data_IF_604364211195
#
_entry.id   IF_604364211195
#
_cell.length_a   1.000
_cell.length_b   1.000
_cell.length_c   1.000
_cell.angle_alpha   90.00
_cell.angle_beta   90.00
_cell.angle_gamma   90.00
#
_symmetry.space_group_name_H-M   'P 1'
#
loop_
_entity.id
_entity.type
_entity.pdbx_description
1 polymer ?
#
# COMPACT_ATOMS: atom_id res chain seq x y z
N UNK A 1 4.59 -18.55 -0.55
CA UNK A 1 4.17 -17.20 -1.07
C UNK A 1 3.22 -17.02 -1.74
N UNK A 2 3.07 -18.53 -3.06
CA UNK A 2 2.46 -17.88 -4.31
C UNK A 2 0.96 -17.91 -4.10
N UNK A 3 0.64 -18.89 -3.49
CA UNK A 3 -0.52 -19.22 -3.02
C UNK A 3 -1.51 -18.55 -2.84
N UNK A 4 -0.88 -17.18 -1.41
CA UNK A 4 -1.55 -16.30 -0.76
C UNK A 4 -1.73 -15.34 -1.66
N UNK A 5 -0.69 -14.71 -2.76
CA UNK A 5 -0.67 -13.61 -3.52
C UNK A 5 -1.27 -13.49 -4.36
N UNK A 6 -1.85 -14.95 -4.59
CA UNK A 6 -2.83 -15.43 -5.81
C UNK A 6 -4.34 -15.62 -5.57
N UNK A 7 -4.98 -15.65 -4.27
CA UNK A 7 -5.98 -15.41 -3.48
C UNK A 7 -6.11 -14.36 -2.92
N UNK A 8 -5.26 -13.27 -2.72
CA UNK A 8 -5.57 -12.27 -2.16
C UNK A 8 -5.83 -11.39 -3.30
N UNK A 9 -5.49 -11.16 -4.76
CA UNK A 9 -5.37 -10.87 -5.95
C UNK A 9 -6.49 -11.27 -6.43
N UNK A 10 -7.14 -12.35 -6.24
CA UNK A 10 -8.38 -12.84 -6.92
C UNK A 10 -9.51 -11.79 -6.35
N UNK A 11 -9.32 -11.89 -4.89
CA UNK A 11 -10.61 -11.21 -3.62
C UNK A 11 -10.44 -9.42 -4.15
N UNK A 12 -9.01 -9.08 -4.47
CA UNK A 12 -9.18 -7.90 -5.10
C UNK A 12 -9.62 -7.47 -6.31
N UNK A 13 -9.98 -8.10 -7.24
CA UNK A 13 -10.11 -8.11 -8.90
C UNK A 13 -11.46 -8.42 -8.21
N UNK A 14 -11.41 -9.31 -7.29
CA UNK A 14 -13.46 -9.27 -7.28
C UNK A 14 -14.36 -7.73 -7.16
N UNK A 15 -13.47 -7.24 -5.81
CA UNK A 15 -13.77 -5.84 -5.61
C UNK A 15 -14.18 -4.66 -6.33
N UNK A 16 -12.91 -4.80 -6.90
CA UNK A 16 -12.47 -3.75 -8.76
C UNK A 16 -13.80 -3.90 -9.06
N UNK A 17 -14.14 -5.37 -9.50
CA UNK A 17 -15.17 -5.29 -10.87
C UNK A 17 -16.08 -4.59 -10.44
N UNK A 18 -16.64 -5.31 -9.38
CA UNK A 18 -17.95 -5.37 -8.55
C UNK A 18 -18.02 -3.85 -8.42
N UNK A 19 -16.75 -3.01 -8.15
CA UNK A 19 -16.87 -1.98 -7.77
C UNK A 19 -16.24 -0.62 -8.89
N UNK A 20 -16.77 -0.81 -10.18
CA UNK A 20 -15.83 -0.52 -11.36
C UNK A 20 -15.92 0.71 -11.56
N UNK A 21 -17.44 1.32 -10.95
CA UNK A 21 -17.89 2.60 -11.41
C UNK A 21 -17.32 3.45 -10.27
N UNK A 22 -16.86 3.49 -9.30
CA UNK A 22 -16.61 4.20 -8.48
C UNK A 22 -14.67 4.08 -8.40
N UNK A 23 -14.08 3.68 -9.32
CA UNK A 23 -12.63 3.40 -9.65
C UNK A 23 -12.20 4.99 -9.96
N UNK A 24 -13.30 5.78 -10.83
CA UNK A 24 -11.82 7.12 -11.28
C UNK A 24 -12.73 7.99 -10.04
N UNK A 25 -13.48 8.20 -8.93
CA UNK A 25 -13.11 8.19 -7.61
C UNK A 25 -12.64 8.29 -6.50
N UNK A 26 -12.18 6.78 -6.60
CA UNK A 26 -10.91 6.36 -5.79
C UNK A 26 -9.87 7.10 -6.14
N UNK A 27 -9.12 7.08 -7.61
CA UNK A 27 -8.35 7.43 -8.29
C UNK A 27 -8.24 9.01 -7.60
N UNK A 28 -9.04 9.63 -7.89
CA UNK A 28 -9.38 11.36 -7.81
C UNK A 28 -8.89 11.65 -6.56
N UNK A 29 -9.57 10.74 -5.11
CA UNK A 29 -9.36 10.67 -3.97
C UNK A 29 -7.88 11.09 -3.45
N UNK A 30 -7.28 9.83 -4.03
CA UNK A 30 -5.75 9.28 -4.15
C UNK A 30 -5.19 10.43 -4.58
N UNK A 31 -4.67 10.81 -5.89
CA UNK A 31 -4.65 12.06 -5.59
C UNK A 31 -4.44 13.23 -5.16
N UNK A 32 -5.79 13.74 -4.85
CA UNK A 32 -6.09 14.80 -4.36
C UNK A 32 -5.91 14.90 -2.85
N UNK A 33 -5.64 13.65 -2.00
CA UNK A 33 -5.18 13.30 -0.84
C UNK A 33 -3.71 13.34 -0.75
N UNK A 34 -2.84 13.10 -1.82
CA UNK A 34 -1.55 12.77 -2.29
C UNK A 34 -0.89 14.34 -2.26
N UNK A 35 -1.44 15.01 -3.23
CA UNK A 35 -1.25 16.58 -3.40
C UNK A 35 -1.64 17.82 -2.33
N UNK A 36 -2.54 17.09 -1.26
CA UNK A 36 -3.55 18.24 -0.36
C UNK A 36 -4.73 19.15 -1.18
N UNK A 37 -5.05 18.71 -2.45
CA UNK A 37 -6.09 19.78 -3.16
C UNK A 37 -7.09 19.65 -2.55
N UNK A 38 -7.59 19.11 -1.17
CA UNK A 38 -8.88 19.31 -0.44
C UNK A 38 -9.25 20.98 0.34
N UNK A 39 -10.43 21.02 0.66
CA UNK A 39 -10.63 22.17 1.22
C UNK A 39 -9.76 23.16 2.32
N UNK A 40 -8.84 22.51 2.38
CA UNK A 40 -7.87 22.75 3.82
C UNK A 40 -7.12 24.09 3.28
N UNK A 41 -7.66 24.68 3.43
CA UNK A 41 -6.85 26.24 3.38
C UNK A 41 -5.23 26.48 3.87
N UNK A 42 -4.36 26.59 3.60
CA UNK A 42 -3.25 26.63 4.17
C UNK A 42 -1.87 25.87 4.94
N UNK A 43 -1.35 26.33 6.02
CA UNK A 43 -0.21 25.35 6.58
C UNK A 43 -0.84 24.02 6.87
N UNK A 44 -1.98 23.35 7.39
CA UNK A 44 -2.87 22.46 7.80
C UNK A 44 -2.82 21.17 6.66
N UNK A 45 -2.77 21.75 5.17
CA UNK A 45 -2.64 20.71 4.73
C UNK A 45 -1.54 20.18 4.33
N UNK A 46 -0.38 21.22 4.32
CA UNK A 46 1.22 20.87 4.06
C UNK A 46 1.21 20.33 5.29
N UNK A 47 0.72 19.96 6.91
CA UNK A 47 1.44 19.09 7.99
C UNK A 47 0.88 17.70 7.42
N UNK A 48 -0.65 17.98 6.02
CA UNK A 48 -1.49 16.56 6.24
C UNK A 48 -0.85 15.78 5.41
N UNK A 49 -0.17 16.29 4.43
CA UNK A 49 0.14 15.70 3.00
C UNK A 49 2.09 15.39 3.53
N UNK A 50 2.78 16.01 4.59
CA UNK A 50 3.94 15.31 4.97
C UNK A 50 3.66 14.21 6.10
N UNK A 51 2.73 14.51 6.60
CA UNK A 51 1.99 13.47 7.76
C UNK A 51 1.84 12.24 6.36
N UNK A 52 0.81 12.21 5.38
CA UNK A 52 0.40 10.88 4.80
C UNK A 52 1.95 10.71 4.13
N UNK A 53 2.40 11.25 3.46
CA UNK A 53 3.74 11.21 2.83
C UNK A 53 4.90 10.47 3.65
N UNK A 54 5.26 10.79 5.01
CA UNK A 54 5.85 10.15 6.05
C UNK A 54 5.10 8.14 6.36
N UNK A 55 4.00 8.84 6.76
CA UNK A 55 3.68 7.31 6.74
C UNK A 55 3.34 6.26 5.52
N UNK A 56 3.15 6.91 4.51
CA UNK A 56 3.10 6.05 3.21
C UNK A 56 4.73 5.70 2.92
N UNK A 57 5.73 6.82 3.08
CA UNK A 57 7.41 6.13 2.77
C UNK A 57 7.44 4.95 3.71
N UNK A 58 7.42 5.17 4.82
CA UNK A 58 8.12 3.97 6.16
C UNK A 58 7.07 2.84 6.18
N UNK A 59 5.53 3.04 5.74
CA UNK A 59 4.94 1.51 5.50
C UNK A 59 5.60 0.55 4.24
N UNK A 60 5.67 1.91 3.11
CA UNK A 60 6.17 1.11 1.99
C UNK A 60 7.78 0.48 1.74
N UNK A 61 8.42 1.08 2.39
CA UNK A 61 9.99 0.57 2.77
C UNK A 61 9.99 -1.00 3.65
N UNK A 62 8.67 -1.03 4.79
CA UNK A 62 8.58 -1.89 5.36
C UNK A 62 7.64 -2.98 4.73
N UNK A 63 7.13 -2.97 4.12
CA UNK A 63 6.26 -3.97 2.88
C UNK A 63 7.21 -4.64 1.84
N UNK A 64 8.12 -3.83 1.54
CA UNK A 64 8.87 -4.40 -0.05
C UNK A 64 10.36 -4.69 0.74
N UNK A 65 10.55 -3.99 1.71
CA UNK A 65 12.33 -3.97 2.01
C UNK A 65 13.27 -3.21 1.35
N UNK A 66 12.88 -1.93 0.50
CA UNK A 66 13.76 -1.88 -0.23
C UNK A 66 14.95 -0.41 0.12
N UNK A 67 15.95 -0.89 0.30
CA UNK A 67 16.92 -0.20 0.73
C UNK A 67 17.24 -0.14 2.11
N UNK A 68 16.80 -1.36 2.62
CA UNK A 68 16.92 -1.99 3.81
C UNK A 68 18.64 -2.84 4.45
N UNK A 69 19.00 -2.95 2.84
CA UNK A 69 20.50 -4.13 3.40
C UNK A 69 19.88 -5.45 3.66
N UNK A 70 18.97 -5.79 4.55
CA UNK A 70 18.53 -7.11 5.22
C UNK A 70 18.44 -8.05 3.68
N UNK A 71 17.74 -7.53 2.96
CA UNK A 71 17.34 -8.36 1.33
C UNK A 71 18.63 -9.02 0.78
N UNK A 72 19.81 -8.33 0.71
CA UNK A 72 20.76 -8.93 -0.19
C UNK A 72 21.54 -10.11 0.73
N UNK A 73 20.92 -10.18 2.20
CA UNK A 73 21.24 -11.76 2.96
C UNK A 73 20.60 -12.53 2.42
N UNK A 74 19.48 -12.91 2.19
CA UNK A 74 18.88 -14.21 1.36
C UNK A 74 18.96 -14.19 -0.06
N UNK A 75 19.83 -13.35 -0.77
CA UNK A 75 20.02 -13.53 -2.23
C UNK A 75 21.44 -14.21 -2.15
N UNK A 76 22.09 -13.93 -0.98
CA UNK A 76 23.34 -14.55 -1.11
C UNK A 76 23.46 -16.12 -0.99
N UNK A 77 22.35 -16.64 -0.74
CA UNK A 77 22.08 -18.06 -0.30
C UNK A 77 21.44 -18.26 -1.86
N UNK A 78 21.36 -17.75 -2.37
CA UNK A 78 20.60 -18.21 -4.12
C UNK A 78 21.66 -18.63 -4.87
N UNK A 79 21.63 -19.40 -5.53
CA UNK A 79 22.39 -20.51 -6.47
C UNK A 79 21.91 -19.33 -8.04
N UNK A 80 22.69 -18.66 -8.22
CA UNK A 80 22.68 -17.82 -9.31
C UNK A 80 24.16 -17.71 -10.10
N UNK A 81 23.55 -17.51 -11.72
CA UNK A 81 24.92 -17.55 -12.45
C UNK A 81 25.76 -16.39 -12.38
N UNK A 82 25.22 -15.20 -12.22
CA UNK A 82 25.84 -13.93 -12.00
C UNK A 82 24.77 -13.20 -11.09
N UNK A 83 25.46 -12.75 -9.94
CA UNK A 83 24.79 -11.76 -9.23
C UNK A 83 24.35 -10.77 -9.29
N UNK A 84 24.68 -9.77 -10.84
CA UNK A 84 23.51 -8.99 -11.60
C UNK A 84 22.10 -10.06 -11.69
N UNK A 85 22.01 -11.28 -12.32
CA UNK A 85 20.63 -11.72 -12.45
C UNK A 85 19.98 -11.74 -10.96
N UNK A 86 20.32 -12.22 -9.90
CA UNK A 86 19.44 -12.21 -8.63
C UNK A 86 19.25 -11.02 -7.98
N UNK A 87 20.19 -9.68 -8.42
CA UNK A 87 19.63 -8.46 -8.70
C UNK A 87 18.29 -8.09 -9.31
N UNK A 88 18.44 -8.33 -10.33
CA UNK A 88 17.14 -8.21 -11.37
C UNK A 88 15.93 -8.57 -10.68
N UNK A 89 16.30 -10.08 -10.28
CA UNK A 89 14.85 -10.49 -9.61
C UNK A 89 14.48 -10.03 -8.35
N UNK A 90 15.55 -9.75 -7.74
CA UNK A 90 15.11 -8.90 -6.43
C UNK A 90 14.40 -7.18 -6.68
N UNK A 91 14.43 -6.85 -7.57
CA UNK A 91 13.96 -5.45 -8.02
C UNK A 91 12.62 -5.83 -8.64
N UNK A 92 12.72 -6.77 -9.01
CA UNK A 92 11.49 -7.18 -9.76
C UNK A 92 10.73 -7.62 -8.39
N UNK A 93 10.62 -7.90 -8.18
CA UNK A 93 9.73 -8.78 -6.64
C UNK A 93 9.61 -7.19 -5.52
N UNK A 94 10.48 -6.64 -5.56
CA UNK A 94 9.79 -5.45 -4.99
C UNK A 94 8.90 -4.36 -5.92
N UNK A 95 9.08 -4.21 -7.28
CA UNK A 95 8.01 -3.61 -8.43
C UNK A 95 6.96 -4.96 -8.11
N UNK A 96 6.90 -6.07 -8.34
CA UNK A 96 5.23 -6.67 -8.12
C UNK A 96 4.64 -6.35 -6.39
N UNK A 97 5.26 -6.13 -5.17
CA UNK A 97 5.09 -5.70 -4.18
C UNK A 97 4.30 -4.32 -4.21
N UNK A 98 4.87 -3.42 -4.33
CA UNK A 98 4.75 -2.41 -4.86
C UNK A 98 3.67 -1.66 -5.66
N UNK A 99 3.43 -2.33 -7.12
CA UNK A 99 2.83 -1.68 -8.19
C UNK A 99 1.39 -2.38 -7.97
N UNK A 100 1.39 -4.04 -7.58
CA UNK A 100 0.97 -4.89 -8.18
C UNK A 100 0.27 -5.17 -6.62
N UNK A 101 0.53 -5.77 -5.18
CA UNK A 101 -0.24 -6.42 -4.15
C UNK A 101 -1.03 -5.28 -3.48
N UNK A 102 0.30 -4.12 -3.01
CA UNK A 102 0.10 -2.84 -2.50
C UNK A 102 -1.03 -2.06 -3.44
N UNK A 103 -1.29 -1.97 -4.66
CA UNK A 103 -1.94 -1.31 -5.19
C UNK A 103 -3.36 -2.47 -5.13
N UNK A 104 -3.17 -3.27 -4.78
CA UNK A 104 -4.60 -4.28 -4.55
C UNK A 104 -5.02 -4.16 -3.34
N UNK A 105 -4.17 -3.52 -2.07
CA UNK A 105 -4.60 -3.22 -0.76
C UNK A 105 -5.18 -2.26 -0.78
N UNK A 106 -4.98 -0.83 -1.75
CA UNK A 106 -5.47 0.31 -1.73
C UNK A 106 -6.78 0.25 -2.19
N UNK A 107 -7.08 -0.60 -3.38
CA UNK A 107 -8.04 -0.72 -3.68
C UNK A 107 -9.47 -1.58 -2.73
N UNK A 108 -9.06 -2.42 -2.42
CA UNK A 108 -9.79 -3.19 -1.21
C UNK A 108 -10.18 -2.28 0.01
N UNK A 109 -9.13 -1.53 0.64
CA UNK A 109 -9.34 -0.48 1.55
C UNK A 109 -10.36 0.52 0.93
N UNK A 110 -10.15 1.38 0.08
CA UNK A 110 -11.15 2.57 -0.54
C UNK A 110 -11.81 2.02 -1.02
N UNK A 111 -12.46 0.83 -1.77
CA UNK A 111 -13.79 0.40 -2.46
C UNK A 111 -14.90 -0.16 -1.45
N UNK A 112 -14.04 -0.77 -0.26
CA UNK A 112 -14.88 -1.52 0.73
C UNK A 112 -16.12 -0.87 1.77
N UNK A 113 -16.18 0.49 1.67
CA UNK A 113 -16.83 1.56 2.64
C UNK A 113 -16.39 1.40 3.48
N UNK A 114 -15.11 0.61 4.15
CA UNK A 114 -14.64 0.86 5.64
C UNK A 114 -13.78 1.97 5.29
N UNK A 115 -13.27 2.79 4.11
CA UNK A 115 -12.63 4.11 4.30
C UNK A 115 -13.97 5.43 5.31
N UNK A 116 -14.52 4.99 4.50
CA UNK A 116 -15.99 6.02 4.49
C UNK A 116 -16.56 5.54 6.41
N UNK A 117 -17.12 4.49 6.59
CA UNK A 117 -17.00 4.38 8.19
C UNK A 117 -16.19 4.89 9.05
N UNK A 118 -14.66 4.77 8.84
CA UNK A 118 -13.95 5.20 9.71
C UNK A 118 -13.19 6.80 9.80
N UNK A 119 -13.96 7.36 8.78
CA UNK A 119 -14.28 8.54 8.70
C UNK A 119 -15.19 9.41 9.22
N UNK A 120 -16.35 8.95 9.15
CA UNK A 120 -17.91 8.84 9.48
C UNK A 120 -18.10 8.76 11.21
N UNK A 121 -16.66 7.61 12.12
CA UNK A 121 -17.07 7.48 13.20
C UNK A 121 -15.98 8.22 14.66
N UNK A 122 -14.99 8.94 13.21
CA UNK A 122 -13.80 9.42 14.81
C UNK A 122 -13.02 11.22 14.03
N UNK A 123 -13.55 12.55 13.93
CA UNK A 123 -13.42 13.18 13.46
C UNK A 123 -12.31 13.38 14.85
N UNK A 124 -10.93 13.40 15.11
CA UNK A 124 -9.63 13.07 15.71
C UNK A 124 -9.28 12.23 16.16
N UNK A 125 -9.17 10.84 15.98
CA UNK A 125 -8.27 9.91 16.42
C UNK A 125 -8.04 9.18 15.89
N UNK A 126 -6.72 10.09 14.78
CA UNK A 126 -5.95 9.34 13.72
C UNK A 126 -4.48 9.14 14.09
N UNK A 127 -4.31 9.08 15.87
CA UNK A 127 -3.22 8.73 16.15
C UNK A 127 -2.93 7.58 17.24
N UNK A 128 -4.37 6.66 17.45
CA UNK A 128 -4.25 5.76 18.10
C UNK A 128 -4.52 4.84 17.47
N UNK A 129 -3.83 3.45 17.35
CA UNK A 129 -3.51 2.44 16.43
C UNK A 129 -5.14 1.83 16.02
N UNK A 130 -6.10 1.62 15.32
CA UNK A 130 -6.96 0.74 14.82
C UNK A 130 -6.07 -0.03 14.28
N UNK A 131 -5.81 -1.29 15.55
CA UNK A 131 -5.43 -2.64 15.19
C UNK A 131 -6.58 -3.55 13.85
N UNK A 132 -5.82 -2.56 12.92
CA UNK A 132 -6.53 -3.31 11.00
C UNK A 132 -6.05 -4.81 12.46
N UNK A 133 -6.82 -5.60 11.67
CA UNK A 133 -6.88 -7.64 11.70
C UNK A 133 -5.82 -7.71 11.34
N UNK A 134 -4.75 -8.13 12.46
CA UNK A 134 -3.55 -9.01 11.56
C UNK A 134 -3.80 -9.89 11.32
N UNK A 135 -4.57 -10.33 9.78
CA UNK A 135 -4.42 -11.08 9.04
C UNK A 135 -2.93 -11.68 8.80
N UNK A 136 -2.65 -12.94 9.09
CA UNK A 136 -1.20 -12.90 9.02
C UNK A 136 -0.67 -12.78 6.99
N UNK A 137 -1.42 -12.53 6.00
CA UNK A 137 -1.74 -11.93 4.79
C UNK A 137 -2.13 -11.01 4.20
N UNK A 138 -2.63 -10.17 5.39
CA UNK A 138 -2.66 -8.68 5.13
C UNK A 138 -1.36 -8.25 4.73
N UNK A 139 -1.32 -7.46 3.58
CA UNK A 139 0.29 -6.76 3.26
C UNK A 139 0.41 -5.49 3.87
N UNK A 140 0.06 -4.67 5.49
CA UNK A 140 0.44 -3.75 5.83
C UNK A 140 0.38 -4.22 7.44
#
# INVERSE_FOLDING_TARGET
MPIMAIAYLLVALWILFANLSAVPDMLSLIVMSAFGLGPAVGGAAGYAIKAAMENGIKRGLFSNEAGMGSTPNAAAQATVKHPAAQGLVQSFGVFVDTIVICSCTAVVILLSGVYERLMSESPGRASKGYNLPKMPWLII
#
